data_IF_567227377413
#
_entry.id   IF_567227377413
#
_cell.length_a   1.000
_cell.length_b   1.000
_cell.length_c   1.000
_cell.angle_alpha   90.00
_cell.angle_beta   90.00
_cell.angle_gamma   90.00
#
_symmetry.space_group_name_H-M   'P 1'
#
loop_
_entity.id
_entity.type
_entity.pdbx_description
1 polymer ?
#
# COMPACT_ATOMS: atom_id res chain seq x y z
N UNK A 1 2.10 -11.94 -7.17
CA UNK A 1 1.86 -9.99 -7.87
C UNK A 1 2.27 -9.18 -7.18
N UNK A 2 1.65 -9.76 -6.11
CA UNK A 2 1.68 -9.02 -4.38
C UNK A 2 3.32 -8.19 -4.17
N UNK A 3 4.06 -9.42 -5.09
CA UNK A 3 5.53 -9.00 -4.72
C UNK A 3 6.23 -7.65 -5.00
N UNK A 4 5.26 -7.40 -6.36
CA UNK A 4 5.70 -5.78 -6.73
C UNK A 4 5.04 -4.60 -5.82
N UNK A 5 3.81 -4.83 -5.49
CA UNK A 5 3.52 -4.01 -4.20
C UNK A 5 4.31 -3.45 -2.86
N UNK A 6 4.67 -5.00 -2.24
CA UNK A 6 5.70 -5.19 -1.66
C UNK A 6 6.68 -4.05 -1.73
N UNK A 7 7.38 -4.30 -3.17
CA UNK A 7 8.55 -4.35 -3.20
C UNK A 7 8.85 -2.06 -3.47
N UNK A 8 7.41 -2.29 -3.78
CA UNK A 8 7.05 -0.54 -3.82
C UNK A 8 6.57 -0.21 -2.43
N UNK A 9 6.02 -0.25 -1.52
CA UNK A 9 5.65 -0.09 -0.35
C UNK A 9 7.16 -0.01 0.61
N UNK A 10 8.16 -0.96 -0.03
CA UNK A 10 9.28 -0.59 1.06
C UNK A 10 10.28 0.10 0.40
N UNK A 11 10.20 0.60 -0.67
CA UNK A 11 10.65 1.91 -1.41
C UNK A 11 10.57 2.88 -1.18
N UNK A 12 9.36 3.31 -0.61
CA UNK A 12 8.61 4.02 -0.13
C UNK A 12 8.87 4.45 1.68
N UNK A 13 9.19 3.15 2.30
CA UNK A 13 9.64 3.07 3.54
C UNK A 13 10.96 3.13 3.30
N UNK A 14 11.70 2.90 2.46
CA UNK A 14 13.12 3.25 2.65
C UNK A 14 13.46 4.81 2.23
N UNK A 15 12.55 5.52 1.59
CA UNK A 15 12.59 6.74 0.99
C UNK A 15 12.67 7.62 2.58
N UNK A 16 11.40 7.05 3.31
CA UNK A 16 11.01 8.13 4.34
C UNK A 16 12.25 7.73 5.64
N UNK A 17 12.55 6.98 6.07
CA UNK A 17 13.96 6.35 6.80
C UNK A 17 15.17 7.24 6.32
N UNK A 18 15.36 7.21 4.73
CA UNK A 18 16.61 8.17 4.45
C UNK A 18 15.96 9.64 4.76
N UNK A 19 15.06 9.88 4.52
CA UNK A 19 14.47 11.81 5.36
C UNK A 19 14.22 12.03 3.89
N UNK A 20 14.03 11.62 2.81
CA UNK A 20 13.97 11.83 1.47
C UNK A 20 12.49 12.26 1.13
N UNK A 21 11.52 11.60 1.71
CA UNK A 21 10.30 12.23 2.05
C UNK A 21 9.39 12.59 3.73
N UNK A 22 9.00 12.87 3.74
CA UNK A 22 8.35 13.04 5.07
C UNK A 22 7.12 11.80 5.81
N UNK A 23 7.01 11.43 5.29
CA UNK A 23 5.26 9.79 5.13
C UNK A 23 4.56 10.13 3.73
N UNK A 24 4.12 8.46 4.00
CA UNK A 24 3.47 8.68 2.58
C UNK A 24 1.94 8.02 2.86
N UNK A 25 0.89 8.16 2.37
CA UNK A 25 -0.02 7.50 2.23
C UNK A 25 -0.73 6.11 1.16
N UNK A 26 -0.91 5.64 1.37
CA UNK A 26 -1.87 4.35 0.77
C UNK A 26 -3.32 4.63 0.34
N UNK A 27 -4.22 4.53 -0.84
CA UNK A 27 -5.55 4.69 -0.67
C UNK A 27 -5.85 3.33 -1.83
N UNK A 28 -7.14 2.63 -1.51
CA UNK A 28 -7.29 1.69 -2.31
C UNK A 28 -7.99 1.97 -3.33
N UNK A 29 -7.73 1.65 -4.90
CA UNK A 29 -8.54 2.44 -6.00
C UNK A 29 -9.00 1.11 -7.07
N UNK A 30 -9.80 1.54 -7.90
CA UNK A 30 -10.49 0.36 -8.50
C UNK A 30 -9.88 -0.55 -8.94
N UNK A 31 -8.48 -0.61 -9.47
CA UNK A 31 -7.63 -1.40 -9.81
C UNK A 31 -6.08 -1.92 -9.06
N UNK A 32 -5.97 -1.57 -8.05
CA UNK A 32 -4.93 -1.39 -7.82
C UNK A 32 -4.87 -0.52 -6.18
N UNK A 33 -3.59 -0.11 -6.02
CA UNK A 33 -2.95 0.38 -4.47
C UNK A 33 -2.52 2.15 -5.54
N UNK A 34 -2.94 3.26 -4.74
CA UNK A 34 -2.34 4.29 -4.92
C UNK A 34 -1.70 4.76 -3.37
N UNK A 35 -0.18 5.15 -4.40
CA UNK A 35 0.58 5.45 -2.97
C UNK A 35 1.16 6.56 -3.10
N UNK A 36 1.09 7.69 -1.90
CA UNK A 36 1.22 8.94 -2.30
C UNK A 36 1.97 9.71 -1.79
N UNK A 37 3.46 10.04 -2.24
CA UNK A 37 4.42 10.77 -0.60
C UNK A 37 3.55 12.13 0.00
N UNK A 38 3.51 12.72 1.28
CA UNK A 38 2.82 13.58 1.53
C UNK A 38 3.29 14.97 1.29
N UNK A 39 4.73 15.03 1.20
CA UNK A 39 5.53 15.81 0.62
C UNK A 39 5.69 16.33 -1.09
N UNK A 40 5.29 15.11 -1.64
CA UNK A 40 5.30 15.32 -3.56
C UNK A 40 4.33 14.96 -4.04
N UNK A 41 3.87 15.79 -5.08
CA UNK A 41 2.73 15.11 -5.90
C UNK A 41 2.28 14.07 -6.77
N UNK A 42 3.64 13.71 -6.92
CA UNK A 42 3.46 12.13 -7.42
C UNK A 42 2.64 11.02 -6.78
N UNK A 43 2.12 10.83 -7.37
CA UNK A 43 1.62 9.59 -7.53
C UNK A 43 1.45 8.62 -7.78
N UNK A 44 1.68 6.96 -7.08
CA UNK A 44 2.23 5.86 -7.59
C UNK A 44 1.29 4.67 -7.67
N UNK A 45 0.83 4.56 -8.94
CA UNK A 45 -0.29 3.28 -8.74
C UNK A 45 0.48 2.07 -9.31
N UNK A 46 0.21 1.12 -8.35
CA UNK A 46 0.22 -0.18 -8.45
C UNK A 46 -0.56 -1.30 -8.98
N UNK A 47 -1.28 -1.71 -9.62
CA UNK A 47 -2.36 -2.66 -10.04
C UNK A 47 -1.91 -3.80 -9.02
N UNK A 48 -3.37 -4.26 -8.29
CA UNK A 48 -3.43 -5.57 -7.80
C UNK A 48 -4.17 -6.55 -8.92
N UNK A 49 -4.20 -8.01 -8.72
CA UNK A 49 -5.61 -8.85 -8.96
C UNK A 49 -6.63 -8.28 -8.70
N UNK A 50 -7.65 -8.45 -8.83
CA UNK A 50 -8.90 -8.46 -8.59
C UNK A 50 -9.40 -9.31 -7.21
N UNK A 51 -8.49 -10.43 -7.46
CA UNK A 51 -8.44 -11.88 -6.39
C UNK A 51 -8.28 -11.73 -4.83
N UNK A 52 -7.36 -10.24 -4.72
CA UNK A 52 -6.69 -9.78 -3.75
C UNK A 52 -7.39 -8.72 -3.26
N UNK A 53 -7.70 -7.79 -4.26
CA UNK A 53 -8.16 -6.12 -4.45
C UNK A 53 -9.86 -6.15 -3.37
N UNK A 54 -10.72 -7.05 -3.92
CA UNK A 54 -11.80 -7.44 -3.64
C UNK A 54 -11.77 -7.71 -2.24
N UNK A 55 -11.03 -8.79 -1.58
CA UNK A 55 -11.23 -9.44 -0.17
C UNK A 55 -10.48 -8.31 0.69
N UNK A 56 -9.47 -7.11 0.18
CA UNK A 56 -8.48 -6.46 0.69
C UNK A 56 -9.67 -4.89 1.08
N UNK A 57 -10.48 -4.44 -0.08
CA UNK A 57 -11.50 -3.73 0.01
C UNK A 57 -12.67 -3.88 0.90
N UNK A 58 -12.75 -5.12 1.29
CA UNK A 58 -13.53 -5.74 1.97
C UNK A 58 -13.45 -5.40 3.67
N UNK A 59 -11.98 -5.78 4.05
CA UNK A 59 -11.59 -5.19 4.68
C UNK A 59 -11.29 -4.07 5.05
N UNK A 60 -10.89 -3.26 4.39
CA UNK A 60 -10.34 -1.85 4.57
C UNK A 60 -12.00 -0.75 4.45
N UNK A 61 -13.26 -1.63 4.28
CA UNK A 61 -14.45 -0.71 3.96
C UNK A 61 -14.46 0.08 4.91
N UNK A 62 -14.85 1.60 4.48
CA UNK A 62 -14.73 2.67 4.71
C UNK A 62 -13.59 3.17 5.01
N UNK A 63 -12.40 3.06 4.75
CA UNK A 63 -10.73 3.46 5.18
C UNK A 63 -10.84 4.18 3.57
N UNK A 64 -10.85 4.90 3.48
CA UNK A 64 -10.85 5.61 2.11
C UNK A 64 -9.23 5.87 2.03
N UNK A 65 -8.43 6.49 3.16
CA UNK A 65 -6.76 6.32 3.08
C UNK A 65 -6.04 5.83 4.26
N UNK A 66 -4.80 5.08 3.87
CA UNK A 66 -4.02 4.51 4.74
C UNK A 66 -2.86 5.36 5.45
N UNK A 67 -2.21 5.65 6.19
CA UNK A 67 -1.05 6.51 6.56
C UNK A 67 0.09 5.65 6.92
N UNK A 68 0.90 5.75 6.49
CA UNK A 68 1.91 5.18 6.53
C UNK A 68 2.43 4.93 8.47
N UNK A 69 2.82 3.85 9.17
CA UNK A 69 3.13 4.09 10.43
C UNK A 69 2.12 3.93 11.44
N UNK A 70 0.18 4.39 10.48
CA UNK A 70 -0.75 3.83 10.98
C UNK A 70 -0.76 2.25 11.84
N UNK A 71 -1.77 1.89 12.26
CA UNK A 71 -2.06 0.53 12.68
C UNK A 71 -2.66 -0.34 11.46
N UNK A 72 -3.35 0.57 10.52
CA UNK A 72 -4.31 -0.51 9.03
C UNK A 72 -3.04 -0.11 8.32
N UNK A 73 -1.78 0.48 8.23
CA UNK A 73 -0.50 0.44 7.53
C UNK A 73 -0.40 -0.93 8.01
N UNK A 74 0.13 -1.39 8.83
CA UNK A 74 0.71 -2.80 9.44
C UNK A 74 -0.10 -4.14 9.02
N UNK A 75 -2.01 -4.02 9.07
CA UNK A 75 -2.63 -4.58 8.67
C UNK A 75 -2.57 -4.81 7.18
N UNK A 76 -2.30 -4.06 6.35
CA UNK A 76 -2.22 -4.12 4.93
C UNK A 76 -0.95 -5.03 4.97
N UNK A 77 0.08 -4.45 5.30
CA UNK A 77 1.59 -5.07 4.95
C UNK A 77 1.28 -6.76 5.63
N UNK A 78 0.74 -7.08 6.51
CA UNK A 78 0.56 -8.64 7.03
C UNK A 78 -0.46 -9.20 5.97
N UNK A 79 -1.74 -8.50 5.71
CA UNK A 79 -2.46 -8.79 4.35
C UNK A 79 -1.93 -9.59 2.98
N UNK A 80 -1.13 -8.14 2.64
CA UNK A 80 -0.22 -8.31 1.14
C UNK A 80 1.10 -9.17 1.73
N UNK A 81 1.44 -9.93 2.76
CA UNK A 81 2.74 -10.76 3.01
C UNK A 81 1.65 -11.81 3.01
N UNK A 82 0.58 -12.48 3.65
CA UNK A 82 -0.29 -13.60 3.82
C UNK A 82 -0.37 -13.93 2.58
N UNK A 83 -0.58 -13.33 1.86
CA UNK A 83 -1.44 -13.56 0.34
C UNK A 83 -0.06 -14.13 -1.05
N UNK A 84 1.78 -13.30 0.02
CA UNK A 84 2.42 -13.87 -0.79
C UNK A 84 2.86 -15.84 -0.66
N UNK A 85 2.92 -15.80 0.22
CA UNK A 85 2.56 -17.19 0.80
C UNK A 85 1.84 -18.52 0.42
N UNK A 86 0.97 -18.08 -0.67
CA UNK A 86 0.38 -18.84 -1.66
C UNK A 86 0.99 -19.09 -2.73
N UNK A 87 1.96 -18.28 -3.10
CA UNK A 87 2.52 -18.06 -4.47
C UNK A 87 3.43 -19.19 -4.73
#
# INVERSE_FOLDING_TARGET
MTRQVNQKLNSFESQVSSGEIVSFTVSLYQTGLKIKAADKEAVQEVPLLEEILIPLKVFFAGVDTIEYSSFDYVSLKSFLSAQNTHE
#
